data_IF_419559215203
#
_entry.id   IF_419559215203
#
_cell.length_a   1.000
_cell.length_b   1.000
_cell.length_c   1.000
_cell.angle_alpha   90.00
_cell.angle_beta   90.00
_cell.angle_gamma   90.00
#
_symmetry.space_group_name_H-M   'P 1'
#
loop_
_entity.id
_entity.type
_entity.pdbx_description
1 polymer ?
#
# COMPACT_ATOMS: atom_id res chain seq x y z
N UNK A 1 -0.67 -10.26 14.69
CA UNK A 1 -0.22 -11.24 14.43
C UNK A 1 2.06 -11.06 14.74
N UNK A 2 2.44 -11.87 15.44
CA UNK A 2 3.86 -11.85 15.76
C UNK A 2 4.46 -12.38 14.80
N UNK A 3 4.03 -13.63 13.98
CA UNK A 3 5.15 -14.22 13.11
C UNK A 3 4.19 -14.43 11.82
N UNK A 4 4.30 -13.92 10.76
CA UNK A 4 4.21 -14.15 9.10
C UNK A 4 4.33 -15.84 8.86
N UNK A 5 5.91 -15.89 9.68
CA UNK A 5 6.81 -17.20 8.79
C UNK A 5 7.78 -17.87 9.98
N UNK A 6 6.04 -18.34 10.66
CA UNK A 6 7.53 -19.26 11.80
C UNK A 6 8.02 -20.18 11.49
N UNK A 7 8.19 -20.78 9.89
CA UNK A 7 9.22 -22.16 10.07
C UNK A 7 10.66 -21.00 9.29
N UNK A 8 10.34 -20.15 8.92
CA UNK A 8 11.93 -19.41 8.65
C UNK A 8 12.46 -19.05 10.01
N UNK A 9 11.67 -18.42 10.91
CA UNK A 9 12.54 -18.19 12.35
C UNK A 9 12.37 -19.79 13.18
N UNK A 10 11.91 -20.27 13.07
CA UNK A 10 12.73 -21.19 13.68
C UNK A 10 14.25 -22.07 13.41
N UNK A 11 14.10 -21.74 11.60
CA UNK A 11 15.82 -22.09 11.43
C UNK A 11 16.88 -20.90 11.51
N UNK A 12 16.63 -19.95 11.49
CA UNK A 12 16.92 -18.68 11.52
C UNK A 12 18.04 -18.35 13.46
N UNK A 13 19.09 -18.25 13.17
CA UNK A 13 20.16 -18.24 14.34
C UNK A 13 20.32 -16.73 14.73
N UNK A 14 20.60 -16.59 15.96
CA UNK A 14 20.40 -15.69 17.39
C UNK A 14 21.80 -15.07 16.82
N UNK A 15 21.64 -14.00 16.74
CA UNK A 15 23.08 -13.16 16.83
C UNK A 15 23.50 -12.90 14.86
N UNK A 16 22.78 -13.70 14.11
CA UNK A 16 23.21 -13.16 12.93
C UNK A 16 22.38 -12.15 12.43
N UNK A 17 23.39 -10.94 12.33
CA UNK A 17 23.13 -9.20 11.99
C UNK A 17 22.72 -9.70 9.92
N UNK A 18 23.44 -9.69 9.74
CA UNK A 18 23.35 -9.82 8.08
C UNK A 18 22.11 -10.24 7.20
N UNK A 19 21.88 -11.00 7.67
CA UNK A 19 20.43 -12.47 7.66
C UNK A 19 20.58 -13.09 6.39
N UNK A 20 19.92 -14.48 5.89
CA UNK A 20 19.73 -14.99 4.77
C UNK A 20 19.09 -16.24 5.10
N UNK A 21 19.61 -16.67 6.24
CA UNK A 21 18.47 -18.09 7.18
C UNK A 21 17.78 -17.42 7.74
N UNK A 22 16.75 -18.35 7.47
CA UNK A 22 15.44 -17.82 8.09
C UNK A 22 14.64 -16.71 7.29
N UNK A 23 15.09 -16.12 6.34
CA UNK A 23 14.36 -14.91 5.46
C UNK A 23 13.26 -15.16 4.99
N UNK A 24 13.17 -16.56 3.78
CA UNK A 24 12.52 -17.24 3.03
C UNK A 24 11.75 -18.18 4.07
N UNK A 25 10.13 -18.64 3.52
CA UNK A 25 9.42 -19.68 4.15
C UNK A 25 9.83 -20.68 3.89
N UNK A 26 9.36 -21.96 4.06
CA UNK A 26 9.64 -23.80 4.03
C UNK A 26 10.20 -23.69 2.32
N UNK A 27 9.45 -23.39 1.65
CA UNK A 27 9.98 -23.56 0.21
C UNK A 27 10.68 -22.46 -0.21
N UNK A 28 11.48 -21.72 0.35
CA UNK A 28 12.44 -20.51 -0.36
C UNK A 28 11.70 -20.00 -0.92
N UNK A 29 10.90 -19.29 -0.71
CA UNK A 29 10.15 -17.73 -1.16
C UNK A 29 10.07 -16.50 -0.37
N UNK A 30 9.83 -15.37 -0.91
CA UNK A 30 10.61 -14.15 -0.22
C UNK A 30 9.08 -13.98 0.01
N UNK A 31 8.61 -14.26 1.22
CA UNK A 31 6.82 -14.05 1.57
C UNK A 31 6.28 -12.42 0.82
N UNK A 32 7.47 -11.29 1.44
CA UNK A 32 7.84 -9.60 0.90
C UNK A 32 7.64 -9.63 -0.71
N UNK A 33 7.47 -10.57 -1.43
CA UNK A 33 7.51 -10.70 -2.64
C UNK A 33 6.45 -11.48 -3.96
N UNK A 34 5.49 -11.90 -2.76
CA UNK A 34 4.28 -12.81 -3.22
C UNK A 34 3.45 -12.54 -2.78
N UNK A 35 2.89 -11.15 -3.20
CA UNK A 35 1.70 -10.94 -3.34
C UNK A 35 1.28 -10.35 -4.56
N UNK A 36 0.03 -10.30 -4.68
CA UNK A 36 -0.01 -9.11 -5.96
C UNK A 36 0.51 -7.99 -6.36
N UNK A 37 0.88 -7.52 -7.36
CA UNK A 37 1.46 -6.29 -7.14
C UNK A 37 1.04 -4.83 -8.37
N UNK A 38 0.82 -3.83 -7.82
CA UNK A 38 -0.47 -3.19 -8.73
C UNK A 38 0.38 -2.73 -10.14
N UNK A 39 2.11 -2.71 -10.18
CA UNK A 39 2.31 -2.02 -11.72
C UNK A 39 2.73 -3.32 -12.37
N UNK A 40 2.79 -4.35 -11.48
CA UNK A 40 3.21 -5.50 -12.97
C UNK A 40 2.28 -6.50 -12.26
N UNK A 41 2.48 -7.79 -12.81
CA UNK A 41 1.79 -8.84 -12.67
C UNK A 41 3.16 -9.60 -12.32
N UNK A 42 2.67 -10.38 -11.04
CA UNK A 42 3.41 -10.93 -10.27
C UNK A 42 3.08 -12.62 -10.53
N UNK A 43 3.68 -12.87 -10.96
CA UNK A 43 3.91 -14.68 -11.53
C UNK A 43 4.37 -15.76 -10.77
N UNK A 44 4.81 -15.55 -9.33
CA UNK A 44 5.47 -16.19 -8.00
C UNK A 44 4.02 -17.16 -7.62
N UNK A 45 4.11 -18.63 -7.90
CA UNK A 45 3.87 -19.25 -6.85
C UNK A 45 3.12 -18.84 -6.09
N UNK A 46 2.06 -18.68 -5.29
CA UNK A 46 1.57 -18.36 -4.22
C UNK A 46 1.84 -19.17 -2.89
N UNK A 47 2.18 -18.62 -1.75
CA UNK A 47 2.26 -19.30 -0.46
C UNK A 47 1.55 -19.07 0.05
N UNK A 48 1.42 -20.39 1.16
CA UNK A 48 0.19 -20.48 2.21
C UNK A 48 -0.25 -19.54 3.02
N UNK A 49 0.90 -18.69 3.90
CA UNK A 49 1.18 -17.75 4.28
C UNK A 49 0.63 -16.31 3.62
N UNK A 50 1.18 -16.20 2.45
CA UNK A 50 0.98 -15.35 1.71
C UNK A 50 -0.64 -15.28 1.50
N UNK A 51 -1.44 -16.62 0.65
CA UNK A 51 -2.73 -16.07 0.63
C UNK A 51 -3.32 -16.44 1.99
N UNK A 52 -3.09 -16.57 3.22
CA UNK A 52 -3.54 -16.98 4.44
C UNK A 52 -3.85 -15.51 5.08
N UNK A 53 -2.56 -14.48 5.07
CA UNK A 53 -2.61 -12.74 5.34
C UNK A 53 -4.08 -12.28 4.07
N UNK A 54 -3.52 -12.76 2.49
CA UNK A 54 -4.93 -12.15 2.18
C UNK A 54 -5.78 -12.16 2.12
N UNK A 55 -6.66 -13.48 2.80
CA UNK A 55 -7.64 -14.37 3.24
C UNK A 55 -8.20 -13.20 4.29
N UNK A 56 -7.58 -13.01 5.15
CA UNK A 56 -7.68 -12.29 6.51
C UNK A 56 -7.81 -10.91 5.84
N UNK A 57 -6.93 -10.07 5.21
CA UNK A 57 -7.67 -8.37 4.44
C UNK A 57 -8.49 -8.68 3.62
N UNK A 58 -8.67 -9.77 3.25
CA UNK A 58 -10.51 -9.52 2.68
C UNK A 58 -11.63 -9.56 3.60
N UNK A 59 -10.98 -10.47 4.29
CA UNK A 59 -12.37 -10.91 5.69
C UNK A 59 -12.65 -9.47 6.90
N UNK A 60 -11.78 -8.88 7.17
CA UNK A 60 -11.85 -7.38 7.90
C UNK A 60 -11.32 -6.50 7.42
N UNK A 61 -11.83 -5.15 7.27
CA UNK A 61 -11.64 -4.05 6.79
C UNK A 61 -10.75 -3.08 7.58
N UNK A 62 -9.97 -3.33 7.44
CA UNK A 62 -8.28 -3.10 8.18
C UNK A 62 -7.83 -1.58 8.04
N UNK A 63 -7.92 -0.54 8.83
CA UNK A 63 -7.77 0.55 8.27
C UNK A 63 -6.08 0.76 8.61
N UNK A 64 -5.46 0.73 9.32
CA UNK A 64 -4.10 1.07 9.18
C UNK A 64 -3.51 -0.49 10.24
N UNK A 65 -2.54 -0.83 9.70
CA UNK A 65 -1.72 -1.85 9.59
C UNK A 65 0.36 -1.84 9.56
N UNK A 66 1.16 -2.08 10.18
CA UNK A 66 2.20 -1.97 9.86
C UNK A 66 3.02 -3.06 10.28
N UNK A 67 3.90 -3.75 8.90
CA UNK A 67 4.96 -5.01 9.19
C UNK A 67 6.57 -4.40 9.79
N UNK A 68 6.21 -5.35 10.84
CA UNK A 68 7.99 -4.78 11.41
C UNK A 68 9.24 -6.07 10.72
N UNK A 69 9.83 -5.12 10.64
CA UNK A 69 11.71 -6.15 9.37
C UNK A 69 12.87 -5.19 10.44
N UNK A 70 13.74 -6.10 9.80
CA UNK A 70 15.30 -5.68 10.62
C UNK A 70 16.19 -5.42 9.04
N UNK A 71 17.02 -5.17 9.30
CA UNK A 71 18.39 -4.65 8.74
C UNK A 71 18.21 -3.48 8.13
N UNK A 72 17.55 -2.44 8.63
CA UNK A 72 18.11 -1.10 8.49
C UNK A 72 17.66 -0.56 9.80
N UNK A 73 17.08 1.03 10.14
CA UNK A 73 16.81 1.94 10.81
C UNK A 73 15.60 2.82 10.39
N UNK A 74 14.27 2.72 9.41
CA UNK A 74 13.27 3.36 9.02
C UNK A 74 12.01 3.03 8.89
N UNK A 75 10.96 4.13 9.15
CA UNK A 75 10.10 4.01 8.64
C UNK A 75 9.65 3.94 7.03
N UNK A 76 9.28 3.02 6.48
CA UNK A 76 9.25 2.85 4.60
C UNK A 76 7.55 3.16 4.81
N UNK A 77 7.22 3.70 3.56
CA UNK A 77 5.74 3.80 2.96
C UNK A 77 5.58 3.87 1.42
N UNK A 78 4.52 2.98 1.26
CA UNK A 78 4.30 3.04 -0.05
C UNK A 78 4.45 4.30 -1.19
N UNK A 79 4.40 3.85 -2.62
CA UNK A 79 4.21 2.38 -3.03
C UNK A 79 5.88 1.67 -2.66
N UNK A 80 6.04 0.45 -2.69
CA UNK A 80 7.15 0.06 -2.80
C UNK A 80 7.57 -0.25 -4.04
N UNK A 81 7.08 -0.36 -5.34
CA UNK A 81 7.09 -0.44 -6.77
C UNK A 81 6.76 1.14 -7.71
N UNK A 82 7.26 0.69 -8.85
CA UNK A 82 6.69 1.71 -10.26
C UNK A 82 6.45 1.21 -10.66
N UNK A 83 5.83 1.56 -12.16
CA UNK A 83 5.45 1.05 -13.66
C UNK A 83 6.86 1.03 -14.43
N UNK A 84 7.36 2.25 -14.12
CA UNK A 84 8.90 2.47 -14.71
C UNK A 84 10.17 1.81 -13.87
N UNK A 85 10.03 0.55 -13.07
CA UNK A 85 11.05 0.55 -12.35
C UNK A 85 12.50 -0.94 -13.02
N UNK A 86 11.65 -0.32 -14.70
CA UNK A 86 13.07 -1.13 -15.12
C UNK A 86 14.32 0.02 -15.54
N UNK A 87 13.60 1.08 -15.80
CA UNK A 87 14.25 2.63 -15.97
C UNK A 87 14.58 3.51 -15.27
N UNK A 88 14.13 3.00 -13.68
CA UNK A 88 14.28 4.20 -12.62
C UNK A 88 15.51 3.48 -12.23
N UNK A 89 16.18 4.88 -11.92
CA UNK A 89 17.40 4.92 -11.03
C UNK A 89 17.21 5.01 -9.29
N UNK A 90 17.75 4.50 -8.15
CA UNK A 90 17.52 4.56 -7.41
C UNK A 90 17.37 5.97 -6.90
N UNK A 91 16.23 6.37 -5.60
CA UNK A 91 16.01 7.33 -5.12
C UNK A 91 14.94 8.16 -5.88
N UNK A 92 13.91 7.82 -7.10
CA UNK A 92 13.28 7.95 -7.42
C UNK A 92 11.51 7.74 -6.64
N UNK A 93 10.87 8.61 -5.98
CA UNK A 93 10.03 7.96 -5.31
C UNK A 93 9.00 7.75 -6.08
N UNK A 94 7.77 6.80 -5.68
CA UNK A 94 6.65 6.56 -5.96
C UNK A 94 5.42 6.81 -5.48
N UNK A 95 4.54 7.89 -5.28
CA UNK A 95 3.96 8.49 -4.75
C UNK A 95 2.64 7.54 -4.80
N UNK A 96 2.03 7.81 -3.44
CA UNK A 96 0.22 7.08 -3.39
C UNK A 96 -0.56 8.33 -3.61
N UNK A 97 -1.85 8.55 -3.96
CA UNK A 97 -2.78 9.05 -3.68
C UNK A 97 -2.68 10.04 -2.31
N UNK A 98 -2.49 8.98 -1.13
CA UNK A 98 -2.74 9.68 0.06
C UNK A 98 -1.27 9.64 0.73
N UNK A 99 0.30 10.27 -0.19
CA UNK A 99 1.24 10.11 0.54
C UNK A 99 1.46 11.31 1.33
N UNK A 100 0.18 12.66 1.72
CA UNK A 100 0.10 12.99 2.78
C UNK A 100 0.20 12.41 4.07
N UNK A 101 -0.75 11.57 4.09
CA UNK A 101 -1.45 10.86 5.10
C UNK A 101 -0.32 9.80 5.48
N UNK A 102 0.70 9.23 4.40
CA UNK A 102 1.36 8.06 4.75
C UNK A 102 2.76 8.93 5.41
N UNK A 103 3.39 10.31 4.63
CA UNK A 103 4.54 10.88 5.77
C UNK A 103 4.25 10.89 6.94
N UNK A 104 2.94 11.48 7.06
CA UNK A 104 2.49 11.49 8.51
C UNK A 104 2.47 10.54 9.32
N UNK A 105 2.57 9.47 8.95
CA UNK A 105 2.08 8.05 9.85
C UNK A 105 3.60 7.89 9.72
N UNK A 106 4.72 7.75 9.14
CA UNK A 106 6.04 7.45 8.82
C UNK A 106 6.62 8.88 10.11
N UNK A 107 6.33 9.09 9.81
CA UNK A 107 6.66 10.57 10.42
C UNK A 107 6.27 10.59 11.74
N UNK A 108 5.37 9.96 11.95
CA UNK A 108 4.60 9.82 13.60
C UNK A 108 5.55 8.69 14.58
N UNK A 109 5.65 7.49 13.53
CA UNK A 109 6.51 6.79 14.25
C UNK A 109 7.82 7.01 14.30
N UNK A 110 8.79 7.41 13.17
CA UNK A 110 10.10 7.66 13.39
C UNK A 110 10.48 8.37 14.41
N UNK A 111 9.35 10.21 14.76
CA UNK A 111 10.16 10.83 16.10
C UNK A 111 9.52 10.56 17.18
N UNK A 112 8.27 9.29 17.41
CA UNK A 112 8.64 9.08 18.59
C UNK A 112 9.46 7.56 18.86
N UNK A 113 10.01 7.10 17.59
CA UNK A 113 11.23 6.19 18.35
C UNK A 113 12.27 6.72 18.63
N UNK A 114 13.39 5.98 20.11
CA UNK A 114 14.31 6.44 19.79
C UNK A 114 15.67 7.00 19.47
N UNK A 115 15.59 6.78 18.15
CA UNK A 115 16.97 7.72 17.46
C UNK A 115 16.74 7.16 15.79
N UNK A 116 15.60 6.97 15.51
CA UNK A 116 15.44 6.71 13.71
C UNK A 116 15.26 7.80 13.15
N UNK A 117 14.90 8.56 13.78
CA UNK A 117 14.38 10.52 13.49
C UNK A 117 16.24 10.65 13.12
N UNK A 118 16.76 10.54 13.68
CA UNK A 118 18.30 11.03 13.26
C UNK A 118 19.07 10.76 12.06
N UNK A 119 18.37 9.90 11.62
CA UNK A 119 18.33 9.19 10.35
C UNK A 119 20.03 8.65 9.95
N UNK A 120 20.46 8.34 10.85
CA UNK A 120 22.04 7.31 10.88
C UNK A 120 21.81 6.02 10.47
N UNK A 121 22.78 5.94 9.40
CA UNK A 121 22.67 4.51 8.60
C UNK A 121 23.31 3.31 9.45
N UNK A 122 22.76 2.18 9.41
CA UNK A 122 23.60 0.96 9.99
C UNK A 122 25.02 0.96 9.64
N UNK A 123 24.95 1.13 8.55
CA UNK A 123 26.66 0.57 8.13
C UNK A 123 27.27 1.62 7.76
N UNK A 124 28.57 1.78 7.46
CA UNK A 124 29.44 3.40 7.35
C UNK A 124 29.16 3.35 5.47
N UNK A 125 28.91 2.61 4.57
CA UNK A 125 28.67 2.64 3.28
C UNK A 125 27.37 2.80 3.36
N UNK A 126 26.21 2.60 3.80
CA UNK A 126 24.98 3.33 3.79
C UNK A 126 24.62 4.39 3.72
N UNK A 127 23.69 5.01 3.00
CA UNK A 127 22.83 6.31 3.13
C UNK A 127 21.59 5.87 3.97
N UNK A 128 22.05 7.05 5.28
CA UNK A 128 20.93 7.45 6.19
C UNK A 128 19.51 7.75 5.49
N UNK A 129 18.75 8.05 6.29
CA UNK A 129 17.61 7.94 5.85
C UNK A 129 16.83 9.49 6.82
N UNK A 130 17.26 10.49 5.66
CA UNK A 130 16.52 11.67 6.60
C UNK A 130 15.29 11.74 7.27
N UNK A 131 15.22 12.38 8.63
CA UNK A 131 14.15 11.96 9.34
C UNK A 131 13.91 10.51 9.71
N UNK A 132 14.19 9.45 9.40
CA UNK A 132 13.87 7.98 9.48
C UNK A 132 12.58 7.94 8.96
N UNK A 133 12.80 8.21 7.59
CA UNK A 133 11.37 8.02 6.76
C UNK A 133 11.90 7.88 5.25
N UNK A 134 11.38 7.33 5.03
CA UNK A 134 11.66 6.74 2.94
C UNK A 134 10.28 6.06 2.53
N UNK A 135 10.40 6.43 1.36
CA UNK A 135 9.28 6.00 0.12
C UNK A 135 10.21 4.84 -0.27
N UNK A 136 9.44 3.53 -0.49
CA UNK A 136 9.99 2.30 -0.11
C UNK A 136 10.17 2.48 -2.07
N UNK A 137 9.83 2.37 -2.90
CA UNK A 137 10.41 2.89 -4.43
C UNK A 137 11.58 3.80 -4.44
N UNK A 138 11.94 4.58 -3.98
CA UNK A 138 12.82 5.53 -3.75
C UNK A 138 14.36 5.40 -3.09
N UNK A 139 13.60 3.98 -1.95
CA UNK A 139 15.17 3.32 -1.28
C UNK A 139 15.18 2.35 -2.36
N UNK A 140 14.92 1.24 -2.29
CA UNK A 140 14.73 0.32 -3.40
C UNK A 140 13.35 -0.43 -3.66
N UNK A 141 13.04 -0.40 -5.45
CA UNK A 141 11.65 -1.19 -6.12
C UNK A 141 11.68 -2.32 -5.58
N UNK A 142 10.46 -2.55 -5.51
CA UNK A 142 9.96 -4.14 -4.46
C UNK A 142 9.02 -4.31 -4.60
N UNK A 143 8.78 -5.52 -5.58
CA UNK A 143 7.97 -6.10 -6.50
C UNK A 143 6.94 -7.10 -5.76
N UNK A 144 5.44 -7.13 -5.46
CA UNK A 144 4.79 -7.72 -4.53
C UNK A 144 5.26 -8.03 -3.20
N UNK A 145 4.84 -6.55 -2.63
CA UNK A 145 5.07 -6.51 -0.92
C UNK A 145 3.82 -6.58 -0.81
N UNK A 146 3.83 -6.99 0.78
CA UNK A 146 2.24 -6.81 1.42
C UNK A 146 1.83 -5.48 1.30
N UNK A 147 2.66 -4.47 2.17
CA UNK A 147 2.36 -2.92 2.28
C UNK A 147 1.40 -2.44 1.08
N UNK A 148 2.19 -2.26 -0.30
CA UNK A 148 1.43 -1.99 -1.44
C UNK A 148 0.05 -2.77 -1.56
N UNK A 149 -0.11 -4.37 -0.81
CA UNK A 149 -1.22 -4.96 -1.32
C UNK A 149 -2.39 -4.39 -0.43
N UNK A 150 -1.97 -4.22 0.86
CA UNK A 150 -3.22 -4.12 1.41
C UNK A 150 -3.52 -2.63 1.27
N UNK A 151 -2.72 -1.59 1.18
CA UNK A 151 -3.53 -0.39 0.04
C UNK A 151 -4.36 0.05 -0.54
N UNK A 152 -3.81 -1.28 -1.96
CA UNK A 152 -4.38 -1.07 -2.91
C UNK A 152 -5.81 -2.12 -3.15
N UNK A 153 -5.42 -3.36 -2.23
CA UNK A 153 -6.74 -4.10 -2.59
C UNK A 153 -7.54 -4.16 -1.34
N UNK A 154 -7.23 -3.76 -0.06
CA UNK A 154 -7.99 -3.59 1.07
C UNK A 154 -8.40 -1.96 1.45
N UNK A 155 -7.68 -1.13 0.52
CA UNK A 155 -8.00 0.03 1.48
C UNK A 155 -7.07 0.48 2.58
N UNK A 156 -6.58 -0.46 3.42
CA UNK A 156 -5.53 -0.63 4.96
C UNK A 156 -4.66 0.40 4.35
N UNK A 157 -4.48 1.14 5.32
CA UNK A 157 -2.96 1.81 5.07
C UNK A 157 -2.15 1.25 6.13
N UNK A 158 -0.77 0.16 4.96
CA UNK A 158 0.21 -0.40 6.01
C UNK A 158 1.49 0.53 5.32
N UNK A 159 2.23 0.29 6.59
CA UNK A 159 3.31 0.81 6.93
C UNK A 159 4.64 -0.20 6.54
N UNK A 160 5.88 -0.33 6.39
CA UNK A 160 6.99 -1.00 6.87
C UNK A 160 8.03 -0.33 7.52
N UNK A 161 7.90 -0.84 8.93
CA UNK A 161 9.05 -0.39 10.18
C UNK A 161 10.28 -1.35 10.23
N UNK A 162 11.10 -0.66 9.74
CA UNK A 162 12.71 -1.57 10.08
C UNK A 162 13.11 -0.99 11.42
N UNK A 163 13.18 -1.35 12.32
CA UNK A 163 13.19 -1.42 13.74
C UNK A 163 14.74 -1.87 14.57
N UNK A 164 15.86 -2.59 13.61
CA UNK A 164 17.15 -2.80 13.75
C UNK A 164 17.97 -2.97 12.66
N UNK A 165 18.81 -2.85 12.90
CA UNK A 165 20.01 -2.69 12.24
C UNK A 165 20.60 -4.35 12.07
N UNK A 166 20.82 -4.90 13.28
CA UNK A 166 20.79 -6.71 13.47
C UNK A 166 19.39 -7.22 13.53
N UNK A 167 19.23 -7.98 12.07
CA UNK A 167 18.08 -8.84 12.02
C UNK A 167 17.74 -9.58 12.94
N UNK A 168 18.67 -10.32 13.44
CA UNK A 168 18.53 -11.53 14.91
C UNK A 168 19.51 -11.21 16.19
N UNK A 169 18.88 -10.26 16.66
CA UNK A 169 19.92 -9.87 17.54
C UNK A 169 19.89 -10.61 18.89
N UNK A 170 20.80 -10.56 19.88
CA UNK A 170 20.45 -11.28 20.84
C UNK A 170 19.39 -10.73 21.83
N UNK A 171 18.80 -11.94 22.72
CA UNK A 171 17.61 -12.05 23.60
C UNK A 171 18.02 -10.49 24.38
N UNK A 172 19.52 -10.71 25.26
CA UNK A 172 19.91 -9.67 25.74
C UNK A 172 19.27 -8.32 25.55
N UNK A 173 19.49 -7.59 24.10
CA UNK A 173 18.88 -6.67 23.30
C UNK A 173 17.50 -6.04 23.79
N UNK A 174 16.14 -7.28 23.28
CA UNK A 174 14.77 -7.17 23.78
C UNK A 174 14.64 -6.21 24.22
N UNK A 175 15.00 -6.17 25.42
CA UNK A 175 14.54 -4.98 26.75
C UNK A 175 14.60 -3.35 26.07
N UNK A 176 15.92 -3.12 25.45
CA UNK A 176 16.11 -2.17 24.90
C UNK A 176 15.40 -1.54 23.45
N UNK A 177 15.15 -2.88 22.65
CA UNK A 177 14.56 -3.10 21.70
C UNK A 177 12.54 -2.48 22.20
N UNK A 178 12.19 -3.10 23.10
CA UNK A 178 11.02 -2.74 23.31
C UNK A 178 10.87 -0.98 23.60
N UNK A 179 12.09 -0.59 25.11
CA UNK A 179 11.84 1.05 25.53
C UNK A 179 11.90 1.59 24.31
N UNK A 180 13.22 1.56 23.22
CA UNK A 180 13.21 2.28 21.64
C UNK A 180 11.95 2.35 20.95
N UNK A 181 10.96 1.49 20.89
CA UNK A 181 10.02 1.65 19.96
C UNK A 181 8.66 1.26 20.82
N UNK A 182 8.51 1.17 22.33
CA UNK A 182 7.21 1.13 22.97
C UNK A 182 6.05 2.95 22.62
N UNK A 183 6.82 4.07 22.48
CA UNK A 183 6.15 4.79 22.09
C UNK A 183 5.77 5.27 21.11
N UNK A 184 6.46 4.46 20.02
CA UNK A 184 6.44 4.96 18.56
C UNK A 184 5.25 3.91 18.00
N UNK A 185 5.37 2.99 18.65
CA UNK A 185 4.04 1.83 18.16
C UNK A 185 2.60 2.68 18.91
N UNK A 186 2.77 2.82 19.91
CA UNK A 186 1.56 3.24 20.57
C UNK A 186 1.10 4.69 19.64
N UNK A 187 1.80 5.46 19.87
CA UNK A 187 1.61 7.09 18.80
C UNK A 187 0.82 6.54 17.10
N UNK A 188 1.21 5.64 16.66
CA UNK A 188 1.08 5.19 15.07
C UNK A 188 -0.03 4.31 15.44
N UNK A 189 -0.62 3.54 16.40
CA UNK A 189 -1.74 3.12 17.07
C UNK A 189 -2.95 3.70 16.76
N UNK A 190 -2.77 4.89 17.50
CA UNK A 190 -3.18 6.06 17.39
C UNK A 190 -3.96 6.82 15.97
N UNK A 191 -3.17 6.99 15.37
CA UNK A 191 -3.29 7.11 14.19
C UNK A 191 -4.53 6.95 13.42
N UNK A 192 -5.09 5.27 13.99
CA UNK A 192 -6.10 4.93 13.12
C UNK A 192 -7.16 5.63 13.56
N UNK A 193 -7.44 6.32 14.66
CA UNK A 193 -8.74 7.53 15.10
C UNK A 193 -8.59 8.98 14.58
N UNK A 194 -7.80 9.12 13.76
CA UNK A 194 -7.65 10.47 12.64
C UNK A 194 -8.74 10.25 11.01
N UNK A 195 -9.19 11.69 10.91
CA UNK A 195 -9.50 11.48 9.68
C UNK A 195 -11.13 11.38 10.09
N UNK A 196 -12.21 10.69 9.43
CA UNK A 196 -13.24 10.40 9.21
C UNK A 196 -13.94 8.91 9.52
N UNK A 197 -15.13 8.56 10.26
CA UNK A 197 -15.82 7.62 10.48
C UNK A 197 -17.24 7.60 10.20
N UNK A 198 -17.39 6.32 9.90
CA UNK A 198 -19.56 6.70 10.04
C UNK A 198 -19.69 5.03 9.18
N UNK A 199 -21.44 5.27 9.09
CA UNK A 199 -22.21 4.48 8.87
C UNK A 199 -22.77 4.64 7.56
N UNK A 200 -22.88 3.95 7.06
CA UNK A 200 -23.45 3.92 5.38
C UNK A 200 -24.70 2.98 5.62
N UNK A 201 -26.03 3.68 5.29
CA UNK A 201 -27.41 3.61 5.72
C UNK A 201 -28.48 3.14 4.63
N UNK A 202 -29.22 2.84 4.38
CA UNK A 202 -30.61 3.04 3.66
C UNK A 202 -31.51 3.99 4.95
N UNK A 203 -32.81 4.88 3.68
CA UNK A 203 -33.38 4.79 4.65
C UNK A 203 -34.69 4.51 5.51
N UNK A 204 -34.39 3.19 5.65
CA UNK A 204 -35.44 2.45 7.07
C UNK A 204 -34.07 1.60 7.70
N UNK A 205 -33.02 2.75 7.71
CA UNK A 205 -31.69 3.02 9.05
C UNK A 205 -31.21 1.31 8.96
N UNK A 206 -31.59 0.54 7.65
CA UNK A 206 -30.67 -0.83 7.08
C UNK A 206 -28.88 -0.31 6.79
N UNK A 207 -27.91 -1.33 7.39
CA UNK A 207 -26.64 -0.76 6.91
C UNK A 207 -26.36 -1.51 5.36
N UNK A 208 -25.64 -0.50 5.18
CA UNK A 208 -25.42 -1.22 3.53
C UNK A 208 -23.90 -1.94 3.60
N UNK A 209 -24.18 -3.02 3.64
CA UNK A 209 -22.35 -3.48 3.39
C UNK A 209 -21.83 -3.74 2.06
N UNK A 210 -20.24 -3.69 2.30
CA UNK A 210 -19.65 -4.18 1.20
C UNK A 210 -19.89 -2.36 0.07
N UNK A 211 -20.49 -1.79 0.58
CA UNK A 211 -20.50 0.02 -0.23
C UNK A 211 -18.96 0.05 -0.62
N UNK A 212 -18.80 0.34 -1.75
CA UNK A 212 -17.46 0.91 -2.37
C UNK A 212 -17.40 2.93 -2.00
N UNK A 213 -16.33 2.87 -1.41
CA UNK A 213 -15.84 3.86 -1.07
C UNK A 213 -14.61 4.32 -2.06
N UNK A 214 -14.39 5.99 -2.28
CA UNK A 214 -13.16 6.67 -2.09
C UNK A 214 -13.34 8.16 -2.23
N UNK A 215 -11.85 8.41 -1.63
CA UNK A 215 -11.97 10.09 -1.58
C UNK A 215 -11.81 10.67 -3.36
N UNK A 216 -12.55 11.96 -3.69
CA UNK A 216 -12.54 12.36 -4.76
C UNK A 216 -11.43 12.89 -5.01
N UNK A 217 -10.70 12.91 -6.51
CA UNK A 217 -9.63 12.78 -6.68
C UNK A 217 -8.43 11.85 -6.18
N UNK A 218 -8.13 10.64 -5.11
CA UNK A 218 -8.16 10.01 -4.97
C UNK A 218 -8.07 8.46 -5.58
N UNK A 219 -7.50 8.27 -6.43
CA UNK A 219 -7.66 6.99 -7.16
C UNK A 219 -7.41 5.13 -6.17
N UNK A 220 -7.72 5.23 -4.78
CA UNK A 220 -7.71 4.37 -4.21
C UNK A 220 -8.90 4.01 -3.55
N UNK A 221 -9.63 2.60 -3.54
CA UNK A 221 -10.80 2.63 -2.57
C UNK A 221 -10.62 1.81 -1.82
N UNK A 222 -12.13 2.03 -0.68
CA UNK A 222 -12.15 1.30 0.34
C UNK A 222 -13.74 0.55 0.50
N UNK A 223 -13.86 -0.16 1.97
CA UNK A 223 -15.20 -0.74 1.30
C UNK A 223 -16.06 -0.41 3.25
N UNK A 224 -17.23 -0.13 2.81
CA UNK A 224 -18.03 -0.62 4.43
C UNK A 224 -18.00 -2.11 4.60
N UNK A 225 -18.05 -2.26 6.01
CA UNK A 225 -18.18 -3.59 6.49
C UNK A 225 -19.42 -3.91 6.44
N UNK A 226 -19.47 -5.05 7.14
CA UNK A 226 -20.68 -5.80 7.06
C UNK A 226 -22.16 -5.14 7.63
N UNK A 227 -21.79 -4.28 8.79
CA UNK A 227 -22.08 -3.57 9.06
C UNK A 227 -22.62 -2.01 8.76
N UNK A 228 -22.02 -1.59 7.30
CA UNK A 228 -21.93 -0.69 6.55
C UNK A 228 -20.91 0.62 7.53
N UNK A 229 -20.42 0.17 8.40
CA UNK A 229 -19.69 1.05 9.27
C UNK A 229 -17.83 1.32 8.15
N UNK A 230 -17.59 2.51 8.39
CA UNK A 230 -16.04 2.77 7.36
C UNK A 230 -15.60 3.69 8.08
N UNK A 231 -14.44 3.27 8.33
CA UNK A 231 -12.80 4.99 8.11
C UNK A 231 -12.01 5.24 7.40
N UNK A 232 -11.44 6.38 7.20
CA UNK A 232 -10.70 7.01 6.37
C UNK A 232 -9.70 7.97 7.27
N UNK A 233 -8.37 7.84 7.12
CA UNK A 233 -7.23 8.47 8.22
C UNK A 233 -7.52 9.41 7.10
N UNK A 234 -7.58 10.62 6.96
CA UNK A 234 -6.87 12.00 6.40
C UNK A 234 -6.59 13.23 7.12
N UNK A 235 -5.58 13.99 6.89
CA UNK A 235 -5.49 15.51 6.93
C UNK A 235 -6.20 16.49 7.25
N UNK A 236 -5.81 17.51 7.82
CA UNK A 236 -7.05 18.43 7.93
C UNK A 236 -7.36 18.71 6.31
N UNK A 237 -9.03 19.20 6.35
CA UNK A 237 -8.58 19.78 4.82
C UNK A 237 -10.45 19.14 4.73
N UNK A 238 -10.84 19.84 3.74
CA UNK A 238 -12.14 19.72 2.41
C UNK A 238 -11.99 18.31 1.96
N UNK A 239 -13.25 17.88 1.59
CA UNK A 239 -12.79 16.18 0.97
C UNK A 239 -14.43 16.22 0.48
N UNK A 240 -14.11 15.69 -1.02
CA UNK A 240 -15.69 14.63 -1.15
C UNK A 240 -15.54 13.18 -0.88
N UNK A 241 -16.33 12.35 -0.29
CA UNK A 241 -16.42 11.38 -0.52
C UNK A 241 -17.40 10.80 -1.63
N UNK A 242 -17.29 10.15 -2.17
CA UNK A 242 -17.91 9.12 -3.28
C UNK A 242 -18.22 7.43 -1.93
N UNK A 243 -19.54 7.63 -2.84
CA UNK A 243 -20.25 6.00 -2.24
C UNK A 243 -21.51 5.39 -3.14
N UNK A 244 -20.62 4.38 -3.70
CA UNK A 244 -21.10 3.33 -4.33
C UNK A 244 -21.83 2.36 -3.82
N UNK A 245 -23.23 1.39 -4.02
CA UNK A 245 -23.98 0.36 -3.84
C UNK A 245 -24.55 -0.12 -4.78
N UNK A 246 -24.39 -1.40 -5.02
CA UNK A 246 -25.40 -2.06 -6.20
C UNK A 246 -26.79 -1.79 -5.82
N UNK A 247 -27.47 -1.38 -6.39
CA UNK A 247 -29.42 -1.05 -6.11
C UNK A 247 -29.34 0.46 -5.86
N UNK A 248 -28.05 0.94 -5.19
CA UNK A 248 -28.27 2.35 -5.08
C UNK A 248 -27.47 3.08 -5.50
N UNK A 249 -28.57 4.59 -5.42
CA UNK A 249 -28.06 5.88 -6.43
C UNK A 249 -26.39 6.27 -5.98
N UNK A 250 -25.39 6.12 -6.28
CA UNK A 250 -24.36 6.80 -6.25
C UNK A 250 -24.49 8.39 -5.47
N UNK A 251 -23.67 8.52 -4.33
CA UNK A 251 -23.65 9.71 -3.49
C UNK A 251 -22.10 10.66 -3.48
N UNK A 252 -22.13 11.71 -3.53
CA UNK A 252 -21.23 12.10 -3.34
C UNK A 252 -21.49 13.15 -1.62
N UNK A 253 -20.69 13.26 -0.78
CA UNK A 253 -20.50 14.06 0.24
C UNK A 253 -19.35 14.90 0.87
N UNK A 254 -19.52 16.01 1.06
CA UNK A 254 -18.67 16.98 1.26
C UNK A 254 -18.26 16.66 3.12
N UNK A 255 -17.14 16.69 3.43
CA UNK A 255 -16.41 16.56 4.45
C UNK A 255 -15.43 17.34 4.64
N UNK A 256 -15.61 18.35 6.39
CA UNK A 256 -14.02 18.80 6.85
C UNK A 256 -13.53 18.32 7.65
N UNK A 257 -12.48 17.94 7.82
CA UNK A 257 -11.82 17.34 8.87
C UNK A 257 -10.43 18.32 9.73
N UNK A 258 -10.88 18.72 10.72
CA UNK A 258 -10.16 19.54 11.41
C UNK A 258 -9.02 18.72 12.54
N UNK A 259 -8.00 19.68 13.26
CA UNK A 259 -7.14 18.59 13.50
C UNK A 259 -7.57 18.15 15.00
N UNK A 260 -8.11 18.12 15.59
CA UNK A 260 -8.64 17.55 17.04
C UNK A 260 -9.35 16.64 16.70
N UNK A 261 -9.93 16.36 16.10
CA UNK A 261 -11.00 15.42 16.54
C UNK A 261 -11.77 14.17 15.04
N UNK A 262 -12.08 13.20 15.45
CA UNK A 262 -12.76 12.32 14.42
C UNK A 262 -14.11 12.88 14.07
N UNK A 263 -13.81 13.08 12.79
CA UNK A 263 -14.99 13.32 12.16
C UNK A 263 -16.06 12.18 11.68
N UNK A 264 -17.20 11.90 12.68
CA UNK A 264 -18.54 11.45 12.66
C UNK A 264 -19.20 11.54 11.48
N UNK A 265 -19.70 10.95 10.16
CA UNK A 265 -20.01 11.49 9.08
C UNK A 265 -20.82 9.86 8.77
N UNK A 266 -22.25 9.86 9.21
CA UNK A 266 -23.19 9.03 8.56
C UNK A 266 -23.49 9.28 7.05
N UNK A 267 -23.96 8.57 6.38
CA UNK A 267 -24.00 8.56 4.76
C UNK A 267 -25.53 7.57 4.71
N UNK A 268 -26.74 8.52 4.14
CA UNK A 268 -27.68 7.74 3.59
C UNK A 268 -28.05 7.68 2.08
N UNK A 269 -28.02 6.37 1.61
CA UNK A 269 -27.98 6.53 0.01
C UNK A 269 -29.46 5.50 -0.35
N UNK A 270 -30.04 6.08 -1.18
CA UNK A 270 -31.69 5.87 -2.03
C UNK A 270 -31.49 4.75 -3.13
N UNK A 271 -32.15 3.98 -2.55
CA UNK A 271 -32.82 2.77 -3.57
C UNK A 271 -32.69 3.56 -5.22
N UNK A 272 -32.15 2.42 -5.96
CA UNK A 272 -32.58 3.37 -7.70
C UNK A 272 -33.71 3.16 -7.96
N UNK A 273 -34.72 4.30 -8.28
CA UNK A 273 -36.22 4.21 -9.20
C UNK A 273 -36.13 2.48 -10.20
N UNK A 274 -37.19 2.09 -10.10
CA UNK A 274 -37.61 0.96 -10.97
C UNK A 274 -37.59 1.27 -12.49
N UNK A 275 -38.04 2.95 -12.55
CA UNK A 275 -37.92 3.38 -14.29
C UNK A 275 -36.24 3.58 -14.48
N UNK A 276 -35.52 3.74 -13.50
CA UNK A 276 -34.05 4.17 -14.24
C UNK A 276 -32.98 2.47 -14.72
N UNK A 277 -33.68 1.32 -14.38
CA UNK A 277 -33.16 0.40 -14.37
C UNK A 277 -32.73 0.09 -16.23
N UNK A 278 -34.11 0.29 -16.81
CA UNK A 278 -34.31 -0.10 -18.28
C UNK A 278 -33.24 0.80 -19.29
N UNK A 279 -33.12 1.74 -18.38
CA UNK A 279 -31.48 2.90 -19.43
C UNK A 279 -30.18 2.60 -19.19
N UNK A 280 -29.93 1.50 -18.28
CA UNK A 280 -28.55 1.29 -17.87
C UNK A 280 -27.91 -0.14 -18.21
N UNK A 281 -28.45 -0.57 -19.26
CA UNK A 281 -28.19 -2.16 -19.83
C UNK A 281 -27.55 -1.97 -20.64
N UNK A 282 -27.61 -1.07 -21.38
CA UNK A 282 -26.39 -0.43 -22.14
C UNK A 282 -25.16 0.35 -21.84
N UNK A 283 -24.91 0.52 -21.24
CA UNK A 283 -23.96 1.28 -20.50
C UNK A 283 -22.98 0.19 -19.09
N UNK A 284 -23.21 -0.63 -18.76
CA UNK A 284 -22.82 -1.24 -17.88
C UNK A 284 -21.61 -2.36 -18.35
N UNK A 285 -21.72 -3.06 -19.71
CA UNK A 285 -20.76 -3.51 -19.81
C UNK A 285 -19.20 -3.11 -19.74
N UNK A 286 -18.85 -2.12 -19.22
CA UNK A 286 -17.38 -1.47 -19.03
C UNK A 286 -17.00 -1.27 -17.93
N UNK A 287 -17.57 -1.35 -16.49
CA UNK A 287 -17.03 -0.81 -15.55
C UNK A 287 -16.80 -2.46 -14.31
N UNK A 288 -16.98 -3.21 -15.08
CA UNK A 288 -16.55 -4.56 -14.10
C UNK A 288 -15.41 -5.31 -14.69
N UNK A 289 -14.42 -5.12 -15.06
CA UNK A 289 -13.17 -5.35 -15.15
C UNK A 289 -11.78 -4.72 -14.42
N UNK A 290 -11.21 -5.66 -13.00
CA UNK A 290 -10.23 -4.83 -12.66
C UNK A 290 -9.16 -4.27 -13.75
N UNK A 291 -8.14 -3.07 -13.17
CA UNK A 291 -7.60 -2.44 -14.61
C UNK A 291 -6.38 -3.38 -14.88
N UNK A 292 -6.64 -3.48 -16.24
CA UNK A 292 -5.55 -4.37 -16.86
C UNK A 292 -4.63 -3.58 -17.22
N UNK A 293 -3.01 -4.38 -17.39
CA UNK A 293 -2.18 -3.34 -16.98
C UNK A 293 -2.19 -2.75 -17.91
N UNK A 294 -1.29 -1.76 -18.04
CA UNK A 294 -0.92 -0.53 -19.07
C UNK A 294 -0.48 -1.47 -20.21
N UNK A 295 -1.16 -1.14 -21.30
CA UNK A 295 -0.75 -1.78 -22.87
C UNK A 295 0.26 -1.02 -23.30
N UNK A 296 1.19 -1.02 -23.30
CA UNK A 296 2.70 -0.56 -24.25
C UNK A 296 1.76 -0.05 -25.46
N UNK A 297 1.60 1.28 -25.52
CA UNK A 297 1.37 2.07 -27.44
C UNK A 297 2.99 1.84 -27.52
N UNK A 298 3.42 0.25 -28.64
CA UNK A 298 4.33 0.31 -29.87
C UNK A 298 4.05 1.66 -30.38
N UNK A 299 5.66 2.10 -31.21
CA UNK A 299 5.50 3.16 -31.85
C UNK A 299 4.48 3.16 -32.99
N UNK A 300 4.08 4.07 -33.02
CA UNK A 300 3.38 4.54 -34.75
C UNK A 300 4.32 4.30 -35.77
N UNK A 301 3.90 3.43 -36.38
CA UNK A 301 4.32 3.27 -37.72
C UNK A 301 3.32 4.09 -38.79
N UNK A 302 4.05 4.16 -39.66
CA UNK A 302 3.44 5.40 -40.71
C UNK A 302 2.90 6.66 -40.93
N UNK A 303 3.51 7.84 -40.88
CA UNK A 303 3.34 8.76 -41.99
C UNK A 303 4.63 9.18 -42.27
N UNK A 304 5.68 8.77 -43.18
CA UNK A 304 6.77 9.59 -44.80
C UNK A 304 6.65 8.65 -45.45
N UNK A 305 5.96 8.92 -46.13
CA UNK A 305 6.67 8.26 -48.08
C UNK A 305 7.40 9.19 -48.70
N UNK A 306 8.63 8.89 -49.16
CA UNK A 306 8.84 9.81 -50.19
C UNK A 306 10.41 11.13 -49.65
N UNK A 307 11.46 10.96 -50.70
CA UNK A 307 12.30 11.49 -51.16
C UNK A 307 13.59 10.77 -49.92
N UNK A 308 15.16 10.17 -50.34
CA UNK A 308 15.07 9.91 -51.65
C UNK A 308 16.64 9.22 -51.66
N UNK A 309 16.68 8.22 -52.57
CA UNK A 309 17.77 7.69 -53.25
C UNK A 309 19.28 7.80 -52.52
N UNK A 310 19.82 6.67 -52.33
CA UNK A 310 21.25 6.21 -53.03
C UNK A 310 22.10 6.17 -51.70
N UNK A 311 22.30 4.73 -52.00
CA UNK A 311 23.89 3.78 -51.85
C UNK A 311 23.85 2.95 -50.65
N UNK A 312 23.32 1.53 -51.17
CA UNK A 312 24.18 0.48 -51.75
C UNK A 312 25.35 0.56 -50.47
N UNK A 313 25.49 -1.02 -50.08
CA UNK A 313 26.29 -1.75 -49.50
C UNK A 313 27.61 -1.48 -48.90
N UNK A 314 27.42 -2.25 -47.42
CA UNK A 314 28.49 -3.15 -47.40
C UNK A 314 28.42 -4.45 -46.30
N UNK A 315 28.63 -5.89 -46.61
CA UNK A 315 29.55 -6.72 -45.76
C UNK A 315 29.29 -6.52 -44.61
N UNK A 316 28.78 -7.41 -43.79
CA UNK A 316 29.11 -8.49 -42.64
C UNK A 316 30.30 -8.93 -42.97
N UNK A 317 31.34 -8.51 -41.95
CA UNK A 317 32.19 -9.56 -41.21
C UNK A 317 33.11 -8.92 -39.94
N UNK A 318 33.44 -10.00 -39.32
CA UNK A 318 34.28 -10.24 -37.97
C UNK A 318 34.25 -9.22 -36.64
N UNK A 319 33.89 -9.63 -35.27
CA UNK A 319 34.21 -9.04 -33.90
C UNK A 319 33.19 -9.69 -33.57
#
# INVERSE_FOLDING_TARGET
MPSMNPDGFEVAVEGQCSGNQGRYNARGFDLNRNFPDYFKTNNKQQQPESKAVRDWLHQIQFVLSGSIHGGALVASYPFDNSANSIFQTYGTPSLTPDDDVFRLLATTYSFNHENMHLGIPCWQDASGFPNGTTNGAAWYPLTGGMQDYSYVWGGCMELVFEVSCCKYPYRQELPRYWTDNRKALLRFLGEVHRGVKGIVKDPKNRPISRASMKVKGRDVGFHTTGRGEYWRILLPGTYVIEAYAEGYQPIEVKIVVNEKEVIVRNITMFPIRREQIRRNESHFNAVVRPPHPIRRQGPLSSIFSTITNRLNTWISILG
#
